data_IF_327746322566
#
_entry.id   IF_327746322566
#
_cell.length_a   1.000
_cell.length_b   1.000
_cell.length_c   1.000
_cell.angle_alpha   90.00
_cell.angle_beta   90.00
_cell.angle_gamma   90.00
#
_symmetry.space_group_name_H-M   'P 1'
#
loop_
_entity.id
_entity.type
_entity.pdbx_description
1 polymer ?
#
# COMPACT_ATOMS: atom_id res chain seq x y z
N UNK A 1 -69.92 20.13 -15.06
CA UNK A 1 -68.87 20.39 -15.06
C UNK A 1 -67.86 20.57 -13.55
N UNK A 2 -68.42 20.94 -12.72
CA UNK A 2 -68.18 21.02 -11.28
C UNK A 2 -67.46 20.10 -10.42
N UNK A 3 -68.36 18.73 -10.52
CA UNK A 3 -67.85 17.73 -9.47
C UNK A 3 -66.49 16.97 -9.68
N UNK A 4 -66.02 17.19 -11.41
CA UNK A 4 -65.08 16.31 -11.52
C UNK A 4 -63.51 17.63 -11.15
N UNK A 5 -63.40 18.88 -11.25
CA UNK A 5 -63.15 19.75 -10.69
C UNK A 5 -62.48 19.39 -9.61
N UNK A 6 -63.00 19.07 -8.45
CA UNK A 6 -63.31 18.90 -7.04
C UNK A 6 -62.60 18.04 -6.81
N UNK A 7 -61.97 16.78 -7.66
CA UNK A 7 -61.90 15.28 -7.33
C UNK A 7 -60.30 15.76 -7.68
N UNK A 8 -60.21 16.30 -8.71
CA UNK A 8 -58.99 16.80 -9.03
C UNK A 8 -57.85 17.23 -8.38
N UNK A 9 -58.77 18.42 -7.67
CA UNK A 9 -57.75 19.13 -6.68
C UNK A 9 -58.28 18.71 -5.50
N UNK A 10 -58.76 17.53 -4.84
CA UNK A 10 -58.71 16.46 -3.92
C UNK A 10 -58.00 15.68 -4.45
N UNK A 11 -57.20 14.68 -5.18
CA UNK A 11 -55.65 13.75 -5.77
C UNK A 11 -54.86 14.92 -5.72
N UNK A 12 -54.69 15.50 -6.44
CA UNK A 12 -53.60 16.35 -6.01
C UNK A 12 -53.13 17.40 -4.99
N UNK A 13 -54.01 17.58 -4.20
CA UNK A 13 -53.48 18.15 -2.87
C UNK A 13 -52.82 16.80 -1.95
N UNK A 14 -53.20 15.61 -2.28
CA UNK A 14 -53.14 14.31 -1.27
C UNK A 14 -51.66 14.00 -2.15
N UNK A 15 -51.66 14.00 -3.19
CA UNK A 15 -49.87 13.37 -3.73
C UNK A 15 -49.08 14.23 -3.50
N UNK A 16 -49.12 15.76 -3.34
CA UNK A 16 -48.12 16.69 -2.78
C UNK A 16 -47.71 16.25 -1.46
N UNK A 17 -48.68 16.14 -0.68
CA UNK A 17 -48.80 15.64 0.89
C UNK A 17 -47.94 14.64 1.13
N UNK A 18 -47.95 13.76 0.58
CA UNK A 18 -47.24 12.40 0.41
C UNK A 18 -45.53 12.33 -0.26
N UNK A 19 -45.67 13.41 -1.08
CA UNK A 19 -44.23 13.60 -1.69
C UNK A 19 -43.06 14.31 -0.45
N UNK A 20 -43.34 14.68 0.43
CA UNK A 20 -43.10 15.80 1.63
C UNK A 20 -42.57 15.28 2.63
N UNK A 21 -43.18 13.60 2.55
CA UNK A 21 -42.57 12.69 3.76
C UNK A 21 -41.68 11.75 3.91
N UNK A 22 -40.25 11.93 3.15
CA UNK A 22 -39.53 10.60 3.14
C UNK A 22 -38.26 11.60 2.40
N UNK A 23 -37.74 12.27 3.70
CA UNK A 23 -36.73 12.90 3.97
C UNK A 23 -36.53 11.83 5.11
N UNK A 24 -35.86 10.53 4.55
CA UNK A 24 -35.17 9.80 5.70
C UNK A 24 -34.11 9.97 5.49
N UNK A 25 -34.25 11.09 7.64
CA UNK A 25 -33.21 11.13 8.34
C UNK A 25 -32.63 9.99 8.09
N UNK A 26 -31.52 9.41 7.46
CA UNK A 26 -30.63 8.48 8.23
C UNK A 26 -30.25 9.10 9.53
N UNK A 27 -30.62 8.43 10.20
CA UNK A 27 -29.84 8.73 11.59
C UNK A 27 -28.53 8.63 11.51
N UNK A 28 -27.57 9.14 11.60
CA UNK A 28 -26.55 8.96 11.47
C UNK A 28 -25.88 8.17 12.32
N UNK A 29 -25.59 6.62 12.33
CA UNK A 29 -24.95 6.19 13.35
C UNK A 29 -24.01 6.62 14.38
N UNK A 30 -23.80 6.47 15.50
CA UNK A 30 -23.56 7.25 16.62
C UNK A 30 -22.70 6.84 16.87
N UNK A 31 -21.64 6.65 16.17
CA UNK A 31 -20.39 5.69 16.40
C UNK A 31 -19.29 6.15 17.86
N UNK A 32 -19.79 6.94 18.49
CA UNK A 32 -18.86 7.65 19.70
C UNK A 32 -19.70 7.57 21.26
N UNK A 33 -19.20 7.60 21.71
CA UNK A 33 -19.72 7.37 23.57
C UNK A 33 -19.96 8.76 23.46
N UNK A 34 -20.84 9.10 24.80
CA UNK A 34 -20.91 11.17 24.95
C UNK A 34 -19.36 11.00 25.88
N UNK A 35 -18.63 10.56 26.17
CA UNK A 35 -17.36 10.40 26.69
C UNK A 35 -16.06 11.32 25.39
N UNK A 36 -16.06 9.88 24.85
CA UNK A 36 -15.23 10.83 23.58
C UNK A 36 -15.97 11.72 23.04
N UNK A 37 -17.06 12.18 23.07
CA UNK A 37 -17.39 13.34 22.17
C UNK A 37 -17.33 14.68 22.65
N UNK A 38 -17.29 14.42 24.64
CA UNK A 38 -16.86 15.59 25.41
C UNK A 38 -15.15 15.66 25.25
N UNK A 39 -14.64 15.19 25.29
CA UNK A 39 -13.13 14.45 25.47
C UNK A 39 -12.80 15.21 23.95
N UNK A 40 -12.92 15.18 22.53
CA UNK A 40 -12.91 15.94 21.41
C UNK A 40 -13.67 17.43 21.68
N UNK A 41 -14.65 17.58 21.69
CA UNK A 41 -15.01 18.34 22.32
C UNK A 41 -14.48 19.48 23.34
N UNK A 42 -13.02 19.39 23.99
CA UNK A 42 -12.90 20.14 25.17
C UNK A 42 -11.44 20.14 24.45
N UNK A 43 -10.99 19.95 23.42
CA UNK A 43 -9.62 20.04 22.99
C UNK A 43 -9.52 21.11 22.57
N UNK A 44 -10.09 22.32 22.27
CA UNK A 44 -10.59 23.81 21.77
C UNK A 44 -10.05 23.82 20.62
N UNK A 45 -10.35 22.91 19.62
CA UNK A 45 -10.15 23.37 18.20
C UNK A 45 -10.89 23.84 17.46
N UNK A 46 -12.24 24.20 18.64
CA UNK A 46 -13.20 25.06 17.17
C UNK A 46 -12.87 25.86 16.47
N UNK A 47 -13.18 26.11 15.11
CA UNK A 47 -12.68 27.16 14.40
C UNK A 47 -10.99 26.76 13.79
N UNK A 48 -10.55 26.45 14.05
CA UNK A 48 -8.94 26.21 13.67
C UNK A 48 -9.06 24.90 12.20
N UNK A 49 -8.04 24.77 12.44
CA UNK A 49 -7.81 24.18 10.50
C UNK A 49 -6.56 23.55 10.76
N UNK A 50 -6.68 22.27 10.15
CA UNK A 50 -5.87 21.25 9.91
C UNK A 50 -5.91 20.49 8.70
N UNK A 51 -4.39 20.91 7.92
CA UNK A 51 -3.74 20.34 6.99
C UNK A 51 -3.69 19.23 6.65
N UNK A 52 -4.35 18.66 6.14
CA UNK A 52 -3.55 17.03 5.82
C UNK A 52 -3.23 16.58 4.94
N UNK A 53 -2.56 16.43 4.25
CA UNK A 53 -1.85 15.84 3.52
C UNK A 53 -1.63 14.19 3.14
N UNK A 54 -2.21 13.05 2.45
CA UNK A 54 -2.30 11.64 2.30
C UNK A 54 -2.42 11.08 1.08
N UNK A 55 -2.12 10.02 0.68
CA UNK A 55 -2.81 9.40 -0.32
C UNK A 55 -3.91 9.06 -0.67
N UNK A 56 -4.31 8.91 -2.17
CA UNK A 56 -5.13 9.03 -2.72
C UNK A 56 -5.89 7.41 -2.38
N UNK A 57 -7.00 7.38 -2.39
CA UNK A 57 -8.19 6.43 -2.10
C UNK A 57 -7.58 6.01 -0.05
N UNK A 58 -7.13 6.19 0.18
CA UNK A 58 -6.73 6.03 1.75
C UNK A 58 -7.76 6.72 3.40
N UNK A 59 -8.42 6.93 3.33
CA UNK A 59 -9.76 7.27 3.99
C UNK A 59 -11.01 7.03 3.83
N UNK A 60 -11.41 6.73 5.13
CA UNK A 60 -13.44 6.78 4.23
C UNK A 60 -13.88 7.90 4.29
N UNK A 61 -14.65 8.14 3.36
CA UNK A 61 -15.12 9.34 3.10
C UNK A 61 -16.94 9.60 2.81
N UNK A 62 -17.24 8.42 3.66
CA UNK A 62 -18.71 8.51 3.40
C UNK A 62 -19.41 7.80 2.58
N UNK A 63 -18.91 7.49 1.50
CA UNK A 63 -19.08 6.70 0.09
C UNK A 63 -19.74 5.46 0.47
N UNK A 64 -20.97 4.88 -0.49
CA UNK A 64 -21.81 3.70 0.27
C UNK A 64 -21.83 3.55 1.40
N UNK A 65 -22.46 4.27 2.34
CA UNK A 65 -22.63 4.15 3.67
C UNK A 65 -21.35 4.12 4.62
N UNK A 66 -20.23 4.21 4.06
CA UNK A 66 -19.20 3.94 5.08
C UNK A 66 -18.92 5.36 6.05
N UNK A 67 -18.14 5.63 7.06
CA UNK A 67 -18.04 6.48 7.94
C UNK A 67 -17.15 7.60 7.24
N UNK A 68 -17.91 8.97 7.30
CA UNK A 68 -17.38 9.92 6.79
C UNK A 68 -16.33 10.31 8.29
N UNK A 69 -15.01 9.86 7.92
CA UNK A 69 -13.98 10.00 9.00
C UNK A 69 -14.20 11.69 8.68
N UNK A 70 -13.51 12.16 8.24
CA UNK A 70 -13.44 13.88 8.09
C UNK A 70 -14.15 14.33 8.64
N UNK A 71 -15.41 14.02 8.03
CA UNK A 71 -16.85 14.90 8.77
C UNK A 71 -17.07 14.65 10.12
N UNK A 72 -16.77 13.15 10.74
CA UNK A 72 -16.75 13.38 12.07
C UNK A 72 -15.89 13.45 12.78
N UNK A 73 -14.74 13.64 12.53
CA UNK A 73 -13.61 14.65 13.17
C UNK A 73 -13.66 16.05 13.12
N UNK A 74 -14.10 17.11 11.81
CA UNK A 74 -15.08 18.32 12.19
C UNK A 74 -16.18 18.28 13.06
N UNK A 75 -17.00 17.68 12.96
CA UNK A 75 -18.41 17.29 13.44
C UNK A 75 -17.98 17.01 15.14
N UNK A 76 -17.01 16.79 15.54
CA UNK A 76 -16.92 16.23 17.38
C UNK A 76 -15.74 17.58 17.81
N UNK A 77 -14.63 17.89 17.18
CA UNK A 77 -13.73 18.88 17.36
C UNK A 77 -14.40 20.19 17.17
N UNK A 78 -15.11 20.85 16.25
CA UNK A 78 -15.76 22.04 15.76
C UNK A 78 -14.51 22.74 15.20
N UNK A 79 -13.18 21.63 14.23
CA UNK A 79 -11.91 22.59 13.94
C UNK A 79 -12.95 22.20 12.14
N UNK A 80 -11.78 22.55 11.44
CA UNK A 80 -11.77 22.56 9.63
C UNK A 80 -11.12 21.21 9.50
N UNK A 81 -11.12 20.26 8.40
CA UNK A 81 -9.99 19.21 7.94
C UNK A 81 -10.15 20.47 6.27
N UNK A 82 -8.65 20.40 5.84
CA UNK A 82 -8.13 20.45 4.87
C UNK A 82 -7.75 19.46 4.01
N UNK A 83 -8.28 18.56 3.43
CA UNK A 83 -7.66 17.26 2.90
C UNK A 83 -7.29 17.13 1.27
N UNK A 84 -6.14 16.95 1.77
CA UNK A 84 -5.34 16.86 0.20
C UNK A 84 -4.64 15.75 -0.11
N UNK A 85 -4.65 15.33 -1.20
CA UNK A 85 -3.44 13.69 -1.89
C UNK A 85 -2.13 14.12 -2.29
N UNK A 86 -1.55 12.96 -2.16
CA UNK A 86 -0.31 12.88 -3.04
C UNK A 86 -0.38 12.05 -3.85
N UNK A 87 0.72 11.97 -4.93
CA UNK A 87 0.74 10.39 -5.99
C UNK A 87 1.38 9.62 -5.56
N UNK A 88 2.74 9.78 -4.54
CA UNK A 88 4.18 9.73 -3.67
C UNK A 88 4.91 10.09 -3.29
N UNK A 89 5.39 9.87 -2.57
CA UNK A 89 6.48 9.94 -1.07
C UNK A 89 7.46 10.76 -1.83
N UNK A 90 7.73 11.17 -3.11
CA UNK A 90 9.04 11.80 -3.59
C UNK A 90 8.16 13.22 -4.09
N UNK A 91 7.02 13.23 -4.65
CA UNK A 91 5.54 14.26 -4.53
C UNK A 91 5.83 15.13 -3.65
N UNK A 92 5.12 14.26 -2.44
CA UNK A 92 4.81 15.08 -0.97
C UNK A 92 6.32 15.54 -0.56
N UNK A 93 7.16 15.20 -0.53
CA UNK A 93 8.61 15.38 -0.19
C UNK A 93 9.10 16.77 -0.73
N UNK A 94 9.06 16.65 -2.26
CA UNK A 94 9.28 17.82 -2.88
C UNK A 94 8.80 19.06 -2.72
N UNK A 95 7.27 19.03 -2.12
CA UNK A 95 6.59 20.33 -2.07
C UNK A 95 7.00 20.65 -0.35
N UNK A 96 7.64 19.76 0.71
CA UNK A 96 7.63 19.99 1.53
C UNK A 96 9.21 20.18 1.60
N UNK A 97 10.46 20.04 1.10
CA UNK A 97 11.69 20.49 1.14
C UNK A 97 11.72 21.80 0.07
N UNK A 98 10.80 22.29 -0.29
CA UNK A 98 10.49 23.34 -1.35
C UNK A 98 9.77 24.22 -0.36
N UNK A 99 9.48 24.34 0.68
CA UNK A 99 8.83 25.06 1.56
C UNK A 99 8.01 25.61 1.02
N UNK A 100 6.91 26.76 1.63
CA UNK A 100 6.05 27.23 1.34
C UNK A 100 4.22 26.78 1.41
N UNK A 101 4.92 25.75 1.78
CA UNK A 101 3.52 24.90 2.18
C UNK A 101 3.18 24.77 3.76
N UNK A 102 1.71 24.51 3.78
CA UNK A 102 1.44 24.60 5.39
C UNK A 102 0.47 23.44 5.71
N UNK A 103 1.44 22.46 6.23
CA UNK A 103 0.77 20.80 6.09
C UNK A 103 0.69 20.65 8.13
N UNK A 104 0.08 20.13 8.69
CA UNK A 104 -0.39 19.80 9.98
C UNK A 104 -0.14 17.86 10.21
N UNK A 105 -0.88 17.64 9.13
CA UNK A 105 -0.15 15.60 9.05
C UNK A 105 0.27 15.36 7.90
N UNK A 106 0.68 14.52 7.54
CA UNK A 106 1.26 13.71 6.52
C UNK A 106 1.40 12.50 7.03
N UNK A 107 1.34 11.53 5.71
CA UNK A 107 1.33 10.27 6.05
C UNK A 107 1.94 9.71 4.89
N UNK A 108 3.72 9.58 5.14
CA UNK A 108 4.53 8.75 4.08
C UNK A 108 5.10 7.61 4.97
N UNK A 109 5.62 6.56 3.30
CA UNK A 109 6.04 5.65 4.02
C UNK A 109 7.27 5.36 4.69
N UNK A 110 7.66 4.14 5.31
CA UNK A 110 8.81 4.09 5.83
C UNK A 110 10.40 4.42 5.52
N UNK A 111 10.57 4.37 4.19
CA UNK A 111 11.63 5.02 4.38
C UNK A 111 11.63 6.49 3.88
N UNK A 112 10.35 7.24 3.55
CA UNK A 112 10.30 8.41 3.74
C UNK A 112 10.10 9.10 5.18
N UNK A 113 9.55 8.71 5.86
CA UNK A 113 9.60 8.82 7.53
C UNK A 113 11.10 9.04 8.10
N UNK A 114 11.92 8.09 7.38
CA UNK A 114 13.32 7.95 8.05
C UNK A 114 13.99 8.77 7.45
N UNK A 115 13.92 9.81 6.19
CA UNK A 115 13.94 9.95 5.20
C UNK A 115 14.42 12.11 5.86
N UNK A 116 12.95 12.40 6.30
CA UNK A 116 12.14 12.95 7.08
C UNK A 116 13.01 13.49 8.19
N UNK A 117 13.28 12.55 9.06
CA UNK A 117 13.73 12.60 10.28
C UNK A 117 15.37 12.75 10.12
N UNK A 118 16.50 12.36 9.26
CA UNK A 118 17.46 12.57 8.83
C UNK A 118 17.85 14.12 8.43
N UNK A 119 16.97 14.77 7.66
CA UNK A 119 16.79 16.02 7.31
C UNK A 119 16.02 16.90 8.06
N UNK A 120 15.73 16.19 9.48
CA UNK A 120 15.35 17.56 10.49
C UNK A 120 14.11 18.00 10.12
N UNK A 121 13.10 17.35 8.95
CA UNK A 121 11.64 18.19 8.92
C UNK A 121 10.45 17.91 9.40
N UNK A 122 10.76 16.79 10.62
CA UNK A 122 9.51 16.45 11.17
C UNK A 122 9.90 17.15 12.47
N UNK A 123 8.52 17.77 13.12
CA UNK A 123 8.48 17.71 14.74
C UNK A 123 8.23 16.61 15.24
N UNK A 124 8.91 16.76 16.95
CA UNK A 124 8.51 15.17 17.57
C UNK A 124 7.21 15.86 18.15
N UNK A 125 6.77 14.37 18.12
CA UNK A 125 4.93 14.06 18.80
C UNK A 125 5.20 14.10 20.06
N UNK A 126 4.11 14.91 20.83
CA UNK A 126 3.80 14.43 22.08
C UNK A 126 3.10 13.48 22.36
N UNK A 127 3.16 12.19 22.54
CA UNK A 127 2.26 11.58 22.67
C UNK A 127 1.40 11.28 23.68
N UNK A 128 1.43 11.92 24.51
CA UNK A 128 0.69 12.86 25.82
C UNK A 128 -0.95 12.70 25.20
N UNK A 129 -0.89 13.41 24.11
CA UNK A 129 -2.27 14.19 23.61
C UNK A 129 -2.42 13.00 22.50
N UNK A 130 -2.17 12.10 22.75
CA UNK A 130 -2.07 10.80 21.77
C UNK A 130 -3.15 9.68 22.40
N UNK A 131 -3.77 9.57 23.38
CA UNK A 131 -4.15 8.45 24.52
C UNK A 131 -4.51 7.24 23.87
N UNK A 132 -4.68 7.34 22.44
CA UNK A 132 -4.92 5.84 21.65
C UNK A 132 -3.95 4.86 20.81
N UNK A 133 -2.89 5.74 21.54
CA UNK A 133 -1.19 4.81 21.21
C UNK A 133 -1.28 3.34 21.68
N UNK A 134 -2.18 3.18 22.93
CA UNK A 134 -2.75 2.06 23.92
C UNK A 134 -3.21 1.09 22.35
N UNK A 135 -3.71 1.42 21.21
CA UNK A 135 -4.63 0.08 20.98
C UNK A 135 -3.60 -0.22 19.63
N UNK A 136 -2.33 0.54 19.47
CA UNK A 136 -1.26 0.38 18.32
C UNK A 136 -0.74 -1.21 18.74
N UNK A 137 -0.68 -1.93 17.64
CA UNK A 137 -0.24 -3.29 17.47
C UNK A 137 1.50 -3.30 17.79
N UNK A 138 2.00 -4.15 18.87
CA UNK A 138 3.53 -4.01 19.33
C UNK A 138 4.17 -4.36 18.48
N UNK A 139 4.23 -5.00 17.01
CA UNK A 139 4.86 -5.19 15.48
C UNK A 139 5.13 -3.76 15.16
N UNK A 140 3.57 -2.72 15.31
CA UNK A 140 3.80 -1.62 14.41
C UNK A 140 4.35 -0.54 15.58
N UNK A 141 4.80 -0.59 16.74
CA UNK A 141 5.83 0.35 17.68
C UNK A 141 7.56 0.25 17.40
N UNK A 142 8.29 1.18 17.88
CA UNK A 142 9.38 1.19 17.61
C UNK A 142 10.55 1.12 16.28
N UNK A 143 9.89 1.05 15.25
CA UNK A 143 10.32 1.05 13.90
C UNK A 143 10.90 1.30 13.75
N UNK A 144 11.97 0.53 12.89
CA UNK A 144 13.38 0.65 12.89
C UNK A 144 13.71 2.59 12.04
N UNK A 145 12.87 2.42 11.25
CA UNK A 145 12.42 3.80 10.98
C UNK A 145 12.53 5.29 11.70
N UNK A 146 11.65 5.22 13.07
CA UNK A 146 11.90 5.78 14.20
C UNK A 146 11.92 5.02 15.52
N UNK A 147 13.45 4.63 15.99
CA UNK A 147 13.68 3.66 16.97
C UNK A 147 12.94 3.57 18.19
N UNK A 148 13.12 5.09 18.54
CA UNK A 148 12.98 6.00 19.72
C UNK A 148 11.40 6.28 19.54
N UNK A 149 10.31 6.11 18.56
CA UNK A 149 8.76 6.78 18.81
C UNK A 149 8.75 8.03 18.65
N UNK A 150 9.72 8.71 18.49
CA UNK A 150 9.12 10.38 18.70
C UNK A 150 8.94 10.95 17.51
N UNK A 151 8.89 10.49 16.34
CA UNK A 151 8.31 11.50 14.91
C UNK A 151 7.17 10.42 14.32
N UNK A 152 6.60 9.35 14.51
CA UNK A 152 5.71 8.54 13.54
C UNK A 152 4.67 8.05 14.58
N UNK A 153 3.69 7.64 14.17
CA UNK A 153 2.30 7.08 14.87
C UNK A 153 1.72 6.24 13.78
N UNK A 154 2.33 4.45 13.36
CA UNK A 154 2.31 3.71 12.54
C UNK A 154 0.71 3.80 12.06
N UNK A 155 0.05 3.39 10.93
CA UNK A 155 -1.09 4.46 10.50
C UNK A 155 -2.05 2.49 9.65
N UNK A 156 -1.21 2.05 8.77
CA UNK A 156 -1.43 0.86 8.17
C UNK A 156 -0.05 0.36 7.81
N UNK A 157 0.07 -1.00 7.52
CA UNK A 157 0.73 -1.88 6.85
C UNK A 157 0.24 -2.46 5.66
N UNK A 158 0.92 -3.07 4.69
CA UNK A 158 0.76 -3.72 3.45
C UNK A 158 1.54 -4.20 2.69
N UNK A 159 1.35 -4.92 1.48
CA UNK A 159 2.88 -5.49 0.83
C UNK A 159 2.12 -4.65 -0.98
N UNK A 160 3.12 -5.32 -1.52
CA UNK A 160 3.22 -5.16 -3.22
C UNK A 160 2.74 -6.33 -3.66
N UNK A 161 2.05 -6.13 -4.54
CA UNK A 161 1.34 -7.77 -5.26
C UNK A 161 1.09 -7.95 -7.01
N UNK A 162 1.54 -9.13 -7.27
CA UNK A 162 1.46 -9.11 -8.65
C UNK A 162 -0.01 -9.22 -9.10
N UNK A 163 -0.91 -8.72 -9.14
CA UNK A 163 -2.35 -8.82 -9.88
C UNK A 163 -2.49 -9.75 -11.56
N UNK A 164 -3.61 -10.44 -11.95
CA UNK A 164 -3.65 -10.63 -12.93
C UNK A 164 -5.19 -10.73 -13.39
N UNK A 165 -5.35 -10.97 -14.60
CA UNK A 165 -6.47 -11.20 -14.65
C UNK A 165 -6.92 -12.69 -15.76
N UNK A 166 -8.23 -13.46 -14.68
CA UNK A 166 -8.29 -14.78 -14.52
C UNK A 166 -8.53 -15.18 -16.47
N UNK A 167 -9.14 -14.65 -17.11
CA UNK A 167 -9.52 -14.17 -18.30
C UNK A 167 -8.46 -14.11 -19.08
N UNK A 168 -7.24 -13.90 -19.69
CA UNK A 168 -6.62 -13.32 -20.17
C UNK A 168 -5.09 -14.18 -19.46
N UNK A 169 -4.94 -14.64 -18.13
CA UNK A 169 -3.62 -15.47 -17.76
C UNK A 169 -3.78 -17.00 -18.01
N UNK A 170 -3.42 -17.79 -18.41
CA UNK A 170 -4.10 -19.15 -18.92
C UNK A 170 -3.35 -20.01 -17.42
N UNK A 171 -2.58 -19.45 -16.49
CA UNK A 171 -1.84 -20.04 -15.49
C UNK A 171 -1.36 -19.02 -14.38
N UNK A 172 -1.99 -19.39 -13.47
CA UNK A 172 -1.21 -18.24 -12.41
C UNK A 172 -0.29 -18.23 -12.26
N UNK A 173 0.44 -16.75 -12.29
CA UNK A 173 1.53 -16.91 -12.55
C UNK A 173 2.33 -16.75 -10.98
N UNK A 174 3.60 -17.67 -10.69
CA UNK A 174 4.24 -17.02 -9.58
C UNK A 174 5.94 -16.76 -9.26
N UNK A 175 5.58 -15.55 -9.84
CA UNK A 175 6.80 -14.82 -10.19
C UNK A 175 6.52 -13.51 -10.91
N UNK A 176 7.14 -12.48 -10.69
CA UNK A 176 7.46 -11.11 -11.21
C UNK A 176 7.97 -11.61 -12.35
N UNK A 177 8.40 -12.49 -12.98
CA UNK A 177 8.99 -12.44 -14.36
C UNK A 177 7.97 -12.76 -15.82
N UNK A 178 6.73 -12.86 -14.84
CA UNK A 178 5.73 -12.82 -15.52
C UNK A 178 5.31 -11.38 -16.26
N UNK A 179 5.45 -10.34 -15.59
CA UNK A 179 5.36 -9.40 -16.82
C UNK A 179 6.80 -9.04 -17.28
N UNK A 180 7.35 -10.03 -17.72
CA UNK A 180 8.82 -9.75 -18.87
C UNK A 180 8.07 -10.78 -20.03
N UNK A 181 7.10 -11.31 -19.68
CA UNK A 181 6.30 -12.42 -20.94
C UNK A 181 5.84 -11.90 -22.14
N UNK A 182 6.57 -11.79 -23.24
CA UNK A 182 6.38 -11.38 -24.82
C UNK A 182 4.86 -11.64 -25.15
N UNK A 183 4.02 -12.62 -24.50
CA UNK A 183 2.77 -12.59 -24.64
C UNK A 183 1.88 -12.12 -24.13
N UNK A 184 2.11 -11.09 -23.28
CA UNK A 184 1.29 -10.36 -22.67
C UNK A 184 2.30 -9.14 -23.27
N UNK A 185 2.17 -8.94 -24.16
CA UNK A 185 2.79 -7.51 -25.14
C UNK A 185 1.50 -6.54 -25.15
N UNK A 186 1.66 -5.14 -24.64
CA UNK A 186 0.68 -4.16 -24.51
C UNK A 186 -0.72 -4.42 -23.52
N UNK A 187 -0.63 -5.57 -22.51
CA UNK A 187 -1.31 -5.61 -21.38
C UNK A 187 -0.76 -5.82 -19.96
N UNK A 188 0.66 -5.20 -20.02
CA UNK A 188 1.11 -5.38 -18.44
C UNK A 188 0.83 -3.72 -18.36
N UNK A 189 0.55 -3.49 -16.94
CA UNK A 189 0.56 -2.30 -16.37
C UNK A 189 1.83 -2.03 -14.86
N UNK A 190 2.62 -1.57 -15.07
CA UNK A 190 3.90 -1.38 -14.11
C UNK A 190 3.76 -0.03 -13.18
N UNK A 191 4.54 -0.23 -11.96
CA UNK A 191 4.68 1.34 -11.49
C UNK A 191 5.10 2.50 -11.70
N UNK A 192 4.64 3.78 -11.76
CA UNK A 192 4.87 5.01 -12.18
C UNK A 192 6.10 5.13 -11.25
N UNK A 193 5.93 4.33 -10.00
CA UNK A 193 6.86 5.28 -8.75
C UNK A 193 8.31 4.47 -9.31
N UNK A 194 8.95 5.25 -9.32
CA UNK A 194 10.51 4.47 -9.28
C UNK A 194 11.07 3.45 -8.24
N UNK A 195 10.68 3.49 -7.05
CA UNK A 195 11.27 3.18 -5.70
C UNK A 195 10.68 1.94 -6.01
N UNK A 196 9.30 1.44 -6.18
CA UNK A 196 8.55 0.08 -6.42
C UNK A 196 8.87 -0.33 -7.65
N UNK A 197 9.04 0.30 -9.18
CA UNK A 197 9.44 -0.46 -9.95
C UNK A 197 10.46 -1.28 -10.19
N UNK A 198 11.96 -0.66 -9.13
CA UNK A 198 12.88 -0.89 -9.21
C UNK A 198 13.40 -2.25 -7.97
N UNK A 199 12.53 -2.05 -6.96
CA UNK A 199 12.17 -3.27 -6.25
C UNK A 199 11.77 -4.04 -6.92
N UNK A 200 10.73 -4.73 -7.37
CA UNK A 200 10.45 -5.67 -8.47
C UNK A 200 11.69 -6.36 -9.35
N UNK A 201 11.87 -5.06 -10.39
CA UNK A 201 13.47 -6.39 -10.72
C UNK A 201 14.51 -6.35 -9.45
N UNK A 202 15.07 -5.75 -9.17
CA UNK A 202 15.87 -6.07 -8.21
C UNK A 202 15.38 -7.56 -7.29
N UNK A 203 14.16 -7.43 -7.17
CA UNK A 203 13.62 -8.92 -6.27
C UNK A 203 14.11 -9.85 -7.22
N UNK A 204 13.46 -9.73 -8.74
CA UNK A 204 13.62 -11.05 -9.74
C UNK A 204 15.58 -10.80 -10.00
N UNK A 205 16.55 -10.14 -9.52
CA UNK A 205 18.03 -10.17 -9.45
C UNK A 205 18.42 -11.16 -8.39
N UNK A 206 17.35 -11.05 -7.61
CA UNK A 206 18.15 -11.73 -6.11
C UNK A 206 18.81 -10.64 -5.36
N UNK A 207 18.82 -8.93 -5.30
CA UNK A 207 19.43 -8.54 -4.75
C UNK A 207 18.74 -7.49 -3.82
N UNK A 208 18.73 -7.13 -2.51
CA UNK A 208 18.38 -6.11 -1.68
C UNK A 208 17.68 -4.68 -2.42
N UNK A 209 16.53 -5.16 -2.13
CA UNK A 209 15.56 -3.44 -2.04
C UNK A 209 16.14 -2.26 -1.50
N UNK A 210 16.89 -2.53 -0.75
CA UNK A 210 18.05 -1.31 -0.16
C UNK A 210 19.83 -1.35 -0.69
N UNK A 211 19.71 -2.22 -1.65
CA UNK A 211 21.07 -2.23 -1.91
C UNK A 211 21.43 -0.18 -2.24
N UNK A 212 22.81 -0.49 -2.04
CA UNK A 212 23.53 1.03 -2.28
C UNK A 212 24.57 0.59 -3.23
N UNK A 213 24.74 -0.20 -3.66
CA UNK A 213 25.87 -0.88 -4.85
C UNK A 213 25.27 -0.71 -6.29
N UNK A 214 26.11 0.52 -7.02
CA UNK A 214 25.61 1.20 -8.12
C UNK A 214 25.32 0.06 -9.26
N UNK A 215 26.15 -1.05 -9.25
CA UNK A 215 26.12 -2.13 -9.88
C UNK A 215 24.68 -2.98 -9.89
N UNK A 216 23.71 -3.23 -9.13
CA UNK A 216 22.82 -3.65 -8.69
C UNK A 216 21.74 -2.32 -9.01
N UNK A 217 21.93 -1.54 -9.18
CA UNK A 217 20.64 -0.32 -9.78
C UNK A 217 21.03 -0.13 -11.64
N UNK A 218 22.17 -0.49 -12.06
CA UNK A 218 22.15 -0.69 -13.27
C UNK A 218 21.88 -1.63 -13.84
N UNK A 219 21.93 -2.75 -13.04
CA UNK A 219 21.47 -3.71 -14.04
C UNK A 219 20.07 -4.48 -13.70
N UNK A 220 19.27 -3.57 -12.57
CA UNK A 220 18.08 -3.60 -12.66
C UNK A 220 17.18 -2.17 -13.18
N UNK A 221 18.05 -1.36 -13.74
CA UNK A 221 17.25 -0.45 -14.95
C UNK A 221 17.45 -1.33 -16.58
N UNK A 222 19.06 -1.86 -16.55
CA UNK A 222 18.96 -2.93 -17.82
C UNK A 222 17.67 -3.73 -17.98
N UNK A 223 17.27 -4.03 -16.63
CA UNK A 223 16.05 -5.53 -16.64
C UNK A 223 14.85 -4.88 -16.81
N UNK A 224 14.60 -3.44 -16.33
CA UNK A 224 13.45 -3.09 -16.19
C UNK A 224 13.37 -1.97 -18.35
N UNK A 225 14.60 -2.21 -18.55
CA UNK A 225 14.98 -1.09 -20.20
C UNK A 225 14.20 -2.78 -21.20
N UNK A 226 14.83 -3.73 -20.43
CA UNK A 226 14.18 -5.04 -21.21
C UNK A 226 12.54 -5.26 -21.36
N UNK A 227 12.51 -5.28 -20.39
CA UNK A 227 10.48 -5.36 -20.12
C UNK A 227 10.27 -4.07 -21.23
N UNK A 228 10.58 -3.25 -21.03
CA UNK A 228 9.88 -2.13 -21.75
C UNK A 228 10.21 -2.62 -23.14
N UNK A 229 10.98 -2.69 -23.94
CA UNK A 229 11.32 -4.02 -25.27
C UNK A 229 10.39 -4.77 -25.52
N UNK A 230 10.43 -5.61 -24.67
CA UNK A 230 9.73 -6.68 -24.62
C UNK A 230 7.75 -6.85 -24.82
N UNK A 231 7.75 -5.88 -23.79
CA UNK A 231 6.29 -6.02 -23.37
C UNK A 231 5.52 -4.83 -23.72
N UNK A 232 6.65 -3.99 -23.63
CA UNK A 232 6.14 -2.13 -23.63
C UNK A 232 4.76 -1.91 -22.72
N UNK A 233 5.14 -2.11 -21.52
CA UNK A 233 4.38 -1.88 -20.65
C UNK A 233 3.55 -0.04 -20.39
N UNK A 234 2.62 -0.23 -19.69
CA UNK A 234 2.09 1.11 -19.26
C UNK A 234 2.47 1.43 -17.65
N UNK A 235 2.99 2.54 -17.41
CA UNK A 235 3.60 2.53 -15.98
C UNK A 235 2.16 3.55 -15.54
N UNK A 236 1.74 3.27 -14.66
CA UNK A 236 0.51 3.83 -13.64
C UNK A 236 0.98 4.38 -12.19
N UNK A 237 0.10 4.88 -11.75
CA UNK A 237 -0.37 4.66 -10.14
C UNK A 237 -2.11 4.51 -10.23
N UNK A 238 -2.71 5.67 -9.59
CA UNK A 238 -4.08 5.22 -9.10
C UNK A 238 -5.15 4.78 -10.91
N UNK A 239 -4.27 5.39 -11.67
CA UNK A 239 -4.84 4.63 -13.01
C UNK A 239 -5.45 3.54 -13.24
N UNK A 240 -4.47 2.69 -12.42
CA UNK A 240 -4.38 1.41 -11.95
C UNK A 240 -5.86 0.75 -12.29
N UNK A 241 -6.86 1.32 -11.40
CA UNK A 241 -7.96 0.84 -10.74
C UNK A 241 -8.88 0.56 -12.33
N UNK A 242 -9.09 2.06 -12.50
CA UNK A 242 -9.79 1.63 -14.09
C UNK A 242 -9.39 0.72 -14.94
N UNK A 243 -8.01 0.73 -15.24
CA UNK A 243 -7.26 -0.06 -16.22
C UNK A 243 -7.67 -1.53 -16.00
N UNK A 244 -7.62 -2.12 -15.11
CA UNK A 244 -7.62 -3.15 -14.10
C UNK A 244 -9.28 -3.93 -14.40
N UNK A 245 -10.18 -2.93 -13.84
CA UNK A 245 -11.61 -3.37 -13.62
C UNK A 245 -12.08 -3.48 -14.91
N UNK A 246 -11.60 -2.84 -15.73
CA UNK A 246 -11.99 -2.95 -17.30
C UNK A 246 -11.88 -4.25 -18.33
N UNK A 247 -11.03 -4.94 -17.43
CA UNK A 247 -10.66 -6.24 -18.06
C UNK A 247 -9.31 -6.51 -18.70
N UNK A 248 -9.11 -4.93 -19.58
CA UNK A 248 -8.61 -4.84 -20.92
C UNK A 248 -7.10 -5.31 -20.72
N UNK A 249 -6.22 -5.14 -19.28
CA UNK A 249 -4.78 -5.92 -19.15
C UNK A 249 -5.04 -6.88 -18.45
N UNK A 250 -3.96 -7.48 -18.71
CA UNK A 250 -3.49 -9.10 -18.36
C UNK A 250 -3.29 -9.40 -16.72
N UNK A 251 -2.06 -8.22 -16.88
CA UNK A 251 -1.03 -8.39 -15.20
C UNK A 251 -0.59 -7.04 -14.62
N UNK A 252 -0.54 -6.75 -13.82
CA UNK A 252 -0.39 -5.24 -12.78
C UNK A 252 0.26 -6.21 -11.97
N UNK A 253 1.10 -4.65 -11.78
CA UNK A 253 1.58 -4.52 -10.48
C UNK A 253 1.12 -3.50 -9.46
N UNK A 254 0.55 -3.92 -8.02
CA UNK A 254 0.09 -2.52 -7.13
C UNK A 254 0.38 -3.16 -5.69
N UNK A 255 -0.17 -2.55 -5.20
CA UNK A 255 -0.70 -2.93 -3.76
C UNK A 255 -1.49 -3.56 -3.29
N UNK A 256 -1.58 -4.61 -1.97
CA UNK A 256 -2.63 -5.52 -2.00
C UNK A 256 -3.74 -5.29 -1.46
N UNK A 257 -4.51 -4.24 -1.12
CA UNK A 257 -5.38 -3.38 -0.30
C UNK A 257 -6.48 -2.74 -1.49
N UNK A 258 -5.61 -1.89 -2.36
CA UNK A 258 -5.80 -1.68 -3.69
C UNK A 258 -6.48 -2.95 -4.93
N UNK A 259 -5.63 -4.00 -4.38
CA UNK A 259 -6.54 -5.22 -5.46
C UNK A 259 -7.85 -5.52 -4.91
N UNK A 260 -7.34 -5.30 -3.54
CA UNK A 260 -9.49 -5.79 -3.04
C UNK A 260 -10.44 -5.26 -3.17
N UNK A 261 -10.05 -3.72 -3.30
CA UNK A 261 -10.97 -2.69 -4.31
C UNK A 261 -11.33 -3.14 -5.71
N UNK A 262 -10.05 -3.14 -6.40
CA UNK A 262 -10.38 -3.56 -7.43
C UNK A 262 -10.95 -4.79 -7.68
N UNK A 263 -10.75 -5.89 -7.04
CA UNK A 263 -11.39 -7.21 -7.23
C UNK A 263 -13.23 -7.07 -7.14
N UNK A 264 -13.25 -6.31 -6.11
CA UNK A 264 -14.93 -5.83 -5.92
C UNK A 264 -15.82 -5.27 -7.26
N UNK A 265 -15.02 -4.53 -8.05
CA UNK A 265 -15.70 -4.04 -9.30
C UNK A 265 -15.17 -5.35 -10.84
N UNK A 266 -14.13 -5.92 -10.47
CA UNK A 266 -13.97 -7.44 -11.26
C UNK A 266 -13.18 -8.26 -10.48
N UNK A 267 -14.48 -9.35 -10.41
CA UNK A 267 -13.82 -10.71 -9.80
C UNK A 267 -13.29 -11.76 -10.67
N UNK A 268 -13.21 -11.12 -11.94
CA UNK A 268 -11.90 -11.99 -12.57
C UNK A 268 -10.37 -11.51 -12.68
N UNK A 269 -10.42 -10.72 -11.21
CA UNK A 269 -8.85 -10.62 -10.63
C UNK A 269 -8.34 -11.34 -9.87
N UNK A 270 -7.16 -11.49 -9.82
CA UNK A 270 -6.76 -12.53 -8.80
C UNK A 270 -5.05 -11.87 -8.44
N UNK A 271 -4.59 -12.41 -7.37
CA UNK A 271 -3.13 -11.63 -6.41
C UNK A 271 -2.25 -12.81 -6.60
N UNK A 272 -0.67 -12.92 -6.45
CA UNK A 272 -0.10 -13.68 -5.61
C UNK A 272 1.22 -13.03 -5.28
N UNK A 273 2.02 -13.46 -4.43
CA UNK A 273 2.93 -13.16 -3.69
C UNK A 273 4.26 -13.69 -4.47
N UNK A 274 4.78 -13.28 -4.91
CA UNK A 274 5.80 -13.29 -6.16
C UNK A 274 6.82 -14.45 -5.10
N UNK A 275 7.21 -15.14 -5.12
CA UNK A 275 8.37 -16.06 -5.15
C UNK A 275 9.99 -15.61 -4.49
N UNK A 276 10.03 -14.44 -5.65
CA UNK A 276 11.69 -13.52 -5.42
C UNK A 276 11.37 -13.05 -4.08
N UNK A 277 9.95 -12.80 -3.50
CA UNK A 277 10.18 -11.62 -2.73
C UNK A 277 9.14 -10.31 -3.29
N UNK A 278 8.36 -9.57 -2.36
CA UNK A 278 8.23 -8.21 -2.42
C UNK A 278 8.24 -7.53 -1.33
N UNK A 279 7.71 -6.10 -1.41
CA UNK A 279 8.06 -4.64 -0.86
C UNK A 279 6.93 -5.15 0.48
N UNK A 280 7.28 -5.07 1.53
CA UNK A 280 6.72 -4.68 2.65
C UNK A 280 6.29 -3.24 3.21
N UNK A 281 5.74 -2.51 3.47
CA UNK A 281 5.91 -1.13 3.85
C UNK A 281 5.27 -0.73 5.44
N UNK A 282 5.04 0.31 5.92
CA UNK A 282 4.44 0.94 7.04
C UNK A 282 4.10 2.10 6.95
N UNK A 283 3.26 2.53 6.24
CA UNK A 283 2.82 3.97 6.23
C UNK A 283 2.33 4.47 8.06
N UNK A 284 3.00 5.76 8.09
CA UNK A 284 2.82 6.40 9.42
C UNK A 284 2.44 7.90 9.63
N UNK A 285 1.64 8.07 10.20
CA UNK A 285 1.09 9.98 10.41
C UNK A 285 2.31 10.37 11.27
N UNK A 286 2.97 11.61 10.78
CA UNK A 286 3.82 12.34 10.84
C UNK A 286 3.62 14.28 11.04
N UNK A 287 3.97 14.64 11.94
CA UNK A 287 3.67 15.95 11.74
C UNK A 287 4.99 17.04 11.30
N UNK A 288 4.90 17.70 9.87
CA UNK A 288 6.23 18.25 9.70
C UNK A 288 6.68 19.33 10.57
N UNK A 289 7.75 19.91 10.42
CA UNK A 289 8.04 21.67 10.83
C UNK A 289 7.18 22.99 10.39
N UNK A 290 6.13 22.00 9.38
CA UNK A 290 5.64 23.93 8.86
C UNK A 290 4.83 23.61 9.50
N UNK A 291 4.36 22.98 10.09
CA UNK A 291 3.07 22.51 11.14
C UNK A 291 2.28 24.26 11.75
N UNK A 292 1.36 24.60 11.31
CA UNK A 292 0.68 25.76 12.31
C UNK A 292 -0.34 25.42 13.29
N UNK A 293 -0.45 24.12 13.31
CA UNK A 293 -1.65 23.55 14.21
C UNK A 293 -1.07 22.47 14.77
N UNK A 294 0.00 22.00 15.75
CA UNK A 294 0.26 20.62 15.73
C UNK A 294 -0.85 20.07 16.95
N UNK A 295 -1.50 20.86 17.73
CA UNK A 295 -2.30 20.24 18.72
C UNK A 295 -3.38 19.63 17.91
N UNK A 296 -4.08 20.42 16.52
CA UNK A 296 -4.85 19.74 15.87
C UNK A 296 -4.34 18.55 15.19
N UNK A 297 -3.30 18.21 14.48
CA UNK A 297 -2.62 17.29 14.32
C UNK A 297 -2.65 16.19 15.25
N UNK A 298 -1.80 16.44 16.14
CA UNK A 298 -2.26 15.31 17.09
C UNK A 298 -3.41 14.93 17.63
N UNK A 299 -4.54 15.85 17.85
CA UNK A 299 -5.82 15.71 17.73
C UNK A 299 -5.94 14.24 16.42
N UNK A 300 -6.18 14.68 15.60
CA UNK A 300 -6.50 14.28 14.09
C UNK A 300 -5.55 12.37 14.33
N UNK A 301 -4.51 12.71 14.58
CA UNK A 301 -3.67 10.94 14.69
C UNK A 301 -4.24 10.28 15.92
N UNK A 302 -4.65 10.71 16.87
CA UNK A 302 -5.75 10.03 18.03
C UNK A 302 -6.36 9.79 17.20
N UNK A 303 -7.67 10.53 16.80
CA UNK A 303 -9.20 10.17 16.07
C UNK A 303 -8.84 8.74 15.22
N UNK A 304 -8.34 9.41 14.38
CA UNK A 304 -7.51 7.77 13.02
C UNK A 304 -7.56 6.93 13.99
N UNK A 305 -6.91 6.75 15.37
CA UNK A 305 -6.63 5.38 16.01
C UNK A 305 -8.20 5.23 17.34
N UNK A 306 -8.95 5.76 17.12
CA UNK A 306 -9.89 5.97 18.01
C UNK A 306 -10.49 4.13 17.22
N UNK A 307 -10.77 3.10 17.67
CA UNK A 307 -10.91 2.03 17.59
C UNK A 307 -12.08 1.73 16.50
N UNK A 308 -13.43 2.08 16.19
CA UNK A 308 -14.34 2.05 15.58
C UNK A 308 -14.23 3.25 14.13
N UNK A 309 -13.63 4.08 14.24
CA UNK A 309 -12.39 4.81 13.51
C UNK A 309 -11.37 4.28 12.27
N UNK A 310 -10.43 3.25 13.41
CA UNK A 310 -9.58 2.63 12.56
C UNK A 310 -10.75 0.98 11.49
N UNK A 311 -11.69 0.51 12.71
CA UNK A 311 -12.30 -0.09 12.17
C UNK A 311 -13.15 0.19 10.56
N UNK A 312 -13.80 1.13 10.99
CA UNK A 312 -14.78 1.61 10.12
C UNK A 312 -13.77 2.14 8.56
N UNK A 313 -12.16 2.92 8.95
CA UNK A 313 -11.43 3.15 8.07
C UNK A 313 -10.92 1.90 7.25
N UNK A 314 -10.71 0.35 7.62
CA UNK A 314 -9.90 -0.67 7.46
C UNK A 314 -10.65 -1.16 6.48
N UNK A 315 -12.00 -1.21 6.76
CA UNK A 315 -13.07 -1.95 6.19
C UNK A 315 -13.28 -1.07 4.47
N UNK A 316 -13.36 0.10 4.64
CA UNK A 316 -12.81 0.94 3.03
C UNK A 316 -11.99 0.96 2.50
N UNK A 317 -10.69 0.97 2.96
CA UNK A 317 -9.66 1.00 2.19
C UNK A 317 -9.05 -0.15 2.06
N UNK A 318 -9.08 -1.13 2.78
CA UNK A 318 -8.40 -3.00 2.71
C UNK A 318 -7.19 -2.73 2.93
N UNK A 319 -6.77 -2.12 3.79
CA UNK A 319 -5.20 -2.00 4.32
C UNK A 319 -4.89 -2.34 5.83
N UNK A 320 -4.16 -3.14 6.09
CA UNK A 320 -4.18 -4.18 7.28
C UNK A 320 -3.72 -2.50 8.39
N UNK A 321 -4.86 -2.76 9.81
CA UNK A 321 -4.75 -1.37 10.44
C UNK A 321 -3.49 -1.88 11.26
N UNK A 322 -2.44 -0.83 11.90
CA UNK A 322 -1.76 -0.83 12.82
C UNK A 322 -2.40 -0.78 14.50
N UNK A 323 -4.03 -0.68 13.78
CA UNK A 323 -4.44 -0.67 15.83
C UNK A 323 -5.07 -1.97 15.77
N UNK A 324 -4.77 -2.55 17.00
CA UNK A 324 -4.65 -4.09 17.64
C UNK A 324 -6.38 -4.18 17.59
N UNK A 325 -6.93 -3.23 18.05
CA UNK A 325 -8.84 -3.57 18.46
C UNK A 325 -9.26 -3.69 17.15
N UNK A 326 -9.01 -3.29 16.03
CA UNK A 326 -9.42 -3.95 14.84
C UNK A 326 -9.76 -5.61 14.92
N UNK A 327 -8.45 -5.92 14.59
CA UNK A 327 -7.90 -7.33 15.01
C UNK A 327 -8.84 -8.07 15.81
N UNK A 328 -9.47 -7.63 16.94
CA UNK A 328 -10.43 -8.07 17.90
C UNK A 328 -11.45 -7.93 17.50
N UNK A 329 -12.17 -7.53 15.99
CA UNK A 329 -13.39 -7.08 15.96
C UNK A 329 -14.02 -8.11 15.20
N UNK A 330 -14.89 -9.04 15.73
CA UNK A 330 -15.74 -9.98 14.84
C UNK A 330 -16.45 -9.95 14.09
N UNK A 331 -16.40 -8.33 13.39
CA UNK A 331 -17.30 -8.18 12.71
C UNK A 331 -16.58 -7.63 10.77
N UNK A 332 -15.33 -8.08 11.39
CA UNK A 332 -14.01 -7.65 10.14
C UNK A 332 -14.52 -8.59 9.18
N UNK A 333 -14.76 -8.11 7.61
CA UNK A 333 -14.38 -8.86 6.82
C UNK A 333 -13.25 -9.31 5.85
N UNK A 334 -12.40 -8.55 6.42
CA UNK A 334 -10.78 -8.42 6.02
C UNK A 334 -9.85 -9.80 6.68
N UNK A 335 -10.10 -10.60 7.52
CA UNK A 335 -9.31 -11.32 8.82
C UNK A 335 -9.43 -12.86 7.79
N UNK A 336 -10.09 -12.95 6.76
CA UNK A 336 -9.97 -14.04 5.89
C UNK A 336 -9.26 -13.89 4.65
N UNK A 337 -9.07 -12.22 4.21
CA UNK A 337 -8.94 -12.19 3.01
C UNK A 337 -7.08 -11.88 2.62
N UNK A 338 -6.26 -13.05 2.56
CA UNK A 338 -5.27 -13.15 2.22
C UNK A 338 -4.10 -11.86 1.66
N UNK A 339 -5.00 -11.30 0.86
CA UNK A 339 -4.32 -9.95 0.48
C UNK A 339 -3.71 -8.91 1.35
N UNK A 340 -4.58 -9.02 2.74
CA UNK A 340 -4.57 -7.58 3.75
C UNK A 340 -3.45 -8.69 5.16
N UNK A 341 -4.47 -10.07 5.36
CA UNK A 341 -3.94 -11.01 6.26
C UNK A 341 -3.56 -12.01 5.70
N UNK A 342 -2.62 -12.04 5.30
CA UNK A 342 -1.97 -13.18 4.62
C UNK A 342 -1.64 -14.45 5.57
N UNK A 343 -2.22 -16.16 5.44
CA UNK A 343 -1.70 -16.69 6.56
C UNK A 343 -0.28 -17.47 6.73
N UNK A 344 0.51 -17.10 5.69
CA UNK A 344 2.10 -16.79 5.84
C UNK A 344 2.50 -16.09 4.73
N UNK A 345 3.54 -15.24 5.94
CA UNK A 345 4.11 -14.12 5.48
C UNK A 345 4.91 -14.00 4.43
N UNK A 346 4.04 -13.08 3.43
CA UNK A 346 5.65 -13.70 1.87
C UNK A 346 6.89 -12.85 2.58
N UNK A 347 7.63 -13.94 1.68
CA UNK A 347 9.21 -12.79 1.79
C UNK A 347 8.91 -11.67 1.29
N UNK A 348 9.72 -10.97 2.26
CA UNK A 348 9.41 -9.32 2.04
C UNK A 348 11.11 -8.67 2.58
N UNK A 349 11.15 -7.22 2.13
CA UNK A 349 11.86 -6.37 2.81
C UNK A 349 11.59 -5.16 2.57
N UNK A 350 11.45 -4.59 3.76
CA UNK A 350 10.89 -2.76 4.26
C UNK A 350 12.10 -2.07 3.42
N UNK A 351 11.75 -1.33 2.63
CA UNK A 351 12.32 -0.11 2.34
C UNK A 351 12.88 0.63 3.62
N UNK A 352 14.39 1.10 3.41
CA UNK A 352 15.27 2.28 3.95
C UNK A 352 15.66 3.17 3.17
N UNK A 353 15.65 4.29 3.95
CA UNK A 353 16.03 5.49 3.52
C UNK A 353 17.59 5.14 2.56
N UNK A 354 17.57 5.58 1.27
CA UNK A 354 19.27 5.55 0.52
C UNK A 354 20.02 6.70 0.88
N UNK A 355 21.42 6.48 0.37
CA UNK A 355 22.13 7.17 0.14
C UNK A 355 22.14 8.58 -0.87
N UNK A 356 22.31 9.60 -0.80
CA UNK A 356 21.88 11.14 -1.62
C UNK A 356 22.35 10.41 -3.18
N UNK A 357 23.61 10.01 -3.40
CA UNK A 357 24.23 9.51 -4.18
C UNK A 357 23.57 8.50 -5.01
N UNK A 358 23.01 7.36 -4.71
CA UNK A 358 22.07 6.30 -4.99
C UNK A 358 20.47 6.49 -5.30
N UNK A 359 20.13 7.99 -4.77
CA UNK A 359 18.69 8.44 -5.18
C UNK A 359 18.95 9.29 -6.36
N UNK A 360 19.99 9.96 -6.61
CA UNK A 360 20.21 10.75 -7.79
C UNK A 360 20.77 9.74 -8.64
N UNK A 361 20.94 8.61 -8.65
CA UNK A 361 21.61 7.27 -9.51
C UNK A 361 20.26 6.76 -9.97
N UNK A 362 19.13 6.49 -8.72
CA UNK A 362 17.83 6.31 -9.03
C UNK A 362 17.17 6.83 -10.41
N UNK A 363 17.09 8.25 -10.00
CA UNK A 363 16.13 8.99 -10.36
C UNK A 363 16.69 9.23 -12.06
N UNK A 364 18.29 9.72 -12.08
CA UNK A 364 18.50 8.58 -13.80
C UNK A 364 18.73 8.11 -14.40
N UNK A 365 18.30 7.10 -13.68
CA UNK A 365 18.27 5.18 -14.63
C UNK A 365 16.83 5.32 -14.63
N UNK A 366 15.55 5.73 -13.94
CA UNK A 366 14.31 5.65 -13.96
C UNK A 366 13.90 6.66 -15.22
N UNK A 367 14.54 7.68 -15.47
CA UNK A 367 14.13 8.77 -16.17
C UNK A 367 15.02 8.10 -17.89
N UNK A 368 15.97 7.22 -17.38
CA UNK A 368 16.36 6.52 -18.83
C UNK A 368 15.08 5.42 -19.56
N UNK A 369 15.46 4.69 -18.69
CA UNK A 369 14.27 3.48 -18.57
C UNK A 369 12.79 4.05 -19.36
N UNK A 370 12.33 4.79 -18.78
CA UNK A 370 11.40 5.34 -19.31
C UNK A 370 11.43 5.72 -20.47
N UNK A 371 11.94 6.99 -20.93
CA UNK A 371 12.50 7.77 -22.08
C UNK A 371 12.72 6.47 -23.02
N UNK A 372 13.36 5.37 -23.32
CA UNK A 372 13.47 4.58 -24.12
C UNK A 372 15.50 4.55 -24.06
N UNK A 373 16.09 5.34 -23.20
CA UNK A 373 17.72 5.89 -23.79
C UNK A 373 18.46 5.20 -22.82
N UNK A 374 18.30 3.76 -22.26
CA UNK A 374 19.15 3.07 -21.63
C UNK A 374 19.48 2.63 -22.61
N UNK A 375 20.89 2.50 -23.44
CA UNK A 375 21.78 1.56 -23.91
C UNK A 375 21.33 0.39 -23.12
N UNK A 376 20.82 -0.96 -23.76
CA UNK A 376 21.40 -2.51 -23.70
C UNK A 376 22.52 -2.57 -23.79
N UNK A 377 23.43 -3.50 -23.09
CA UNK A 377 25.07 -3.79 -23.22
C UNK A 377 24.66 -5.32 -23.70
N UNK A 378 24.35 -5.65 -24.52
CA UNK A 378 24.00 -6.94 -24.90
C UNK A 378 24.92 -8.28 -24.95
N UNK A 379 26.25 -7.63 -24.71
CA UNK A 379 27.20 -8.67 -24.53
C UNK A 379 27.81 -8.61 -23.12
N UNK A 380 27.36 -7.80 -22.09
CA UNK A 380 27.64 -8.25 -20.71
C UNK A 380 26.59 -9.07 -20.42
N UNK A 381 25.09 -9.28 -20.86
CA UNK A 381 23.92 -10.26 -20.87
C UNK A 381 24.54 -11.39 -21.12
N UNK A 382 24.53 -11.72 -21.86
CA UNK A 382 25.61 -12.77 -22.44
C UNK A 382 26.48 -13.90 -21.33
N UNK A 383 27.38 -12.81 -21.07
CA UNK A 383 27.96 -13.49 -19.96
C UNK A 383 27.55 -13.49 -18.53
N UNK A 384 26.60 -12.94 -18.15
CA UNK A 384 26.12 -13.02 -16.66
C UNK A 384 25.72 -14.36 -16.36
N UNK A 385 24.55 -14.32 -17.79
CA UNK A 385 23.49 -15.01 -17.79
C UNK A 385 24.17 -16.83 -18.20
N UNK A 386 25.18 -16.88 -18.96
CA UNK A 386 25.87 -18.13 -18.92
C UNK A 386 26.60 -18.10 -17.43
N UNK A 387 27.05 -17.65 -16.88
CA UNK A 387 27.49 -17.54 -15.59
C UNK A 387 26.52 -18.27 -14.12
N UNK A 388 25.44 -17.66 -14.10
CA UNK A 388 24.36 -18.08 -13.38
C UNK A 388 23.97 -19.54 -13.84
N UNK A 389 23.35 -19.60 -15.14
CA UNK A 389 23.56 -21.13 -15.57
C UNK A 389 23.98 -21.56 -15.04
N UNK A 390 25.43 -21.83 -15.31
CA UNK A 390 26.83 -22.36 -14.91
C UNK A 390 26.86 -22.64 -13.35
N UNK A 391 26.47 -21.56 -12.80
CA UNK A 391 26.45 -21.98 -10.75
C UNK A 391 25.22 -22.75 -10.76
N UNK A 392 23.98 -22.31 -11.43
CA UNK A 392 22.70 -23.38 -10.94
C UNK A 392 22.80 -24.21 -11.57
N UNK A 393 23.39 -24.91 -12.41
CA UNK A 393 23.82 -26.24 -13.21
C UNK A 393 24.85 -27.21 -12.20
N UNK A 394 25.87 -26.19 -11.39
CA UNK A 394 26.71 -27.20 -10.63
C UNK A 394 25.95 -26.89 -9.61
N UNK A 395 25.29 -26.49 -8.58
CA UNK A 395 24.38 -26.21 -7.42
C UNK A 395 23.65 -28.32 -7.82
N UNK A 396 22.76 -27.73 -9.06
CA UNK A 396 22.38 -29.07 -9.14
C UNK A 396 22.65 -30.10 -9.46
N UNK A 397 24.08 -30.26 -10.30
CA UNK A 397 24.93 -31.93 -10.22
C UNK A 397 24.91 -32.07 -8.77
N UNK A 398 25.34 -31.10 -8.06
CA UNK A 398 25.98 -31.38 -6.37
C UNK A 398 24.74 -31.85 -5.58
N UNK A 399 23.01 -31.30 -5.63
CA UNK A 399 22.38 -31.58 -5.08
C UNK A 399 21.97 -33.57 -5.27
N UNK A 400 22.39 -33.78 -6.88
CA UNK A 400 21.80 -35.06 -7.73
C UNK A 400 23.32 -35.85 -6.59
N UNK A 401 24.57 -35.28 -6.77
CA UNK A 401 25.63 -36.20 -6.88
C UNK A 401 25.32 -36.45 -4.94
N UNK A 402 25.00 -35.99 -4.10
CA UNK A 402 24.69 -35.92 -2.74
C UNK A 402 23.47 -37.02 -2.13
N UNK A 403 22.42 -36.62 -2.85
CA UNK A 403 21.22 -37.57 -3.09
C UNK A 403 21.88 -39.01 -3.18
N UNK A 404 22.42 -38.97 -4.21
CA UNK A 404 23.38 -40.26 -4.73
C UNK A 404 24.01 -41.31 -3.99
N UNK A 405 24.48 -40.58 -3.11
CA UNK A 405 25.89 -40.99 -2.05
C UNK A 405 24.87 -41.40 -1.00
N UNK A 406 24.16 -40.40 -0.61
CA UNK A 406 22.88 -40.82 0.43
C UNK A 406 22.39 -42.30 0.54
N UNK A 407 21.80 -42.12 -1.16
CA UNK A 407 20.60 -43.33 -1.65
C UNK A 407 21.89 -44.79 -1.64
N UNK A 408 23.21 -44.69 -1.90
CA UNK A 408 24.50 -45.81 -1.75
C UNK A 408 24.49 -45.87 -0.43
N UNK A 409 24.76 -45.36 0.44
CA UNK A 409 25.15 -45.19 1.96
C UNK A 409 23.83 -46.37 2.75
N UNK A 410 22.65 -45.49 2.14
CA UNK A 410 21.35 -46.25 3.00
C UNK A 410 21.04 -47.65 2.53
N UNK A 411 21.74 -48.24 1.18
CA UNK A 411 21.13 -49.29 0.66
C UNK A 411 22.96 -50.30 0.95
N UNK A 412 23.98 -49.54 1.56
CA UNK A 412 25.21 -50.58 2.04
C UNK A 412 24.68 -50.81 3.77
N UNK A 413 23.93 -49.95 4.30
CA UNK A 413 23.70 -50.07 5.50
C UNK A 413 22.73 -51.45 5.79
N UNK A 414 21.61 -51.23 4.96
CA UNK A 414 20.80 -51.90 4.84
C UNK A 414 21.32 -53.83 4.27
N UNK A 415 22.32 -53.82 3.44
CA UNK A 415 23.08 -54.76 2.99
C UNK A 415 23.91 -55.67 4.33
N UNK A 416 23.86 -54.72 5.35
CA UNK A 416 24.93 -54.95 6.50
C UNK A 416 24.05 -55.28 7.42
N UNK A 417 23.12 -55.14 7.49
CA UNK A 417 21.86 -55.34 8.65
C UNK A 417 21.04 -56.95 8.47
N UNK A 418 21.15 -56.88 6.68
CA UNK A 418 20.68 -58.65 6.48
C UNK A 418 21.55 -59.83 6.54
N UNK A 419 23.03 -59.04 7.21
CA UNK A 419 24.55 -60.14 7.32
C UNK A 419 24.37 -60.58 8.68
N UNK A 420 23.82 -60.09 9.67
CA UNK A 420 23.38 -60.50 11.05
C UNK A 420 22.39 -60.93 11.83
N UNK A 421 21.42 -60.73 10.70
CA UNK A 421 20.15 -61.69 10.90
C UNK A 421 20.25 -63.31 10.45
#
# INVERSE_FOLDING_TARGET
MSRIKKFVAFVLSFTVAVSFSSVLAFASEDYFTDEQKQYYASLGLQGTTVNVYNWGEYISDGAEGSMDVVGEFERLTGAKVNYTNFESNENMYSKLSGGGVSYDVITPSDYMVERLIDEELLDEIDYDNIPNMKYIREDCLNLPFDPEQKYSVCFNTGHTVLIYNKELVDEVPDSWTALWDEKYRDKVLMFNNSRDAFAIAQAILGQSLNTTDEEDWNAAAELLAQQKDKVNPVYVMDEVFNLMESGEYALATYYAGDYVLMNENNENLGFVFPKEGVNSFYDAFCIPKCTQNKKGAEAFINFMHEPQVAFQNEEYIYYASANASVMENEDSSLFENEAVYPEEEPKSEVFSNLPQNILELQNNLWSKVKSGSLSINSEAQDRKVYTYSAVLGVVVVCLVCTSFVRKKRKNKEQDLGDLYE
#
